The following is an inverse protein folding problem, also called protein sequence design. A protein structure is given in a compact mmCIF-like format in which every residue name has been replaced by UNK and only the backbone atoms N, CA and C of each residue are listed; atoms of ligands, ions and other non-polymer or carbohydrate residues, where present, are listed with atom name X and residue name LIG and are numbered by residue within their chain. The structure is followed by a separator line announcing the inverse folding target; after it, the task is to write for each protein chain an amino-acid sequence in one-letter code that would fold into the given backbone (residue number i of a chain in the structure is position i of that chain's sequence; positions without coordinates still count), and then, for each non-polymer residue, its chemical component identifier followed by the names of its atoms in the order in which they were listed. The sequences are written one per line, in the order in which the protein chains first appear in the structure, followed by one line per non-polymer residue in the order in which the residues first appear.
data_IF_455753905007
#
_entry.id   IF_455753905007
#
_cell.length_a   1.000
_cell.length_b   1.000
_cell.length_c   1.000
_cell.angle_alpha   90.00
_cell.angle_beta   90.00
_cell.angle_gamma   90.00
#
_symmetry.space_group_name_H-M   'P 1'
#
loop_
_entity.id
_entity.type
_entity.pdbx_description
1 polymer ?
#
# COMPACT_ATOMS: atom_id res chain seq x y z
N UNK A 1 -5.23 7.61 -6.03
CA UNK A 1 -4.79 5.97 -5.46
C UNK A 1 -3.44 5.80 -4.93
N UNK A 2 -3.57 5.71 -3.72
CA UNK A 2 -1.93 5.28 -3.14
C UNK A 2 -2.21 3.64 -2.68
N UNK A 3 -1.06 2.99 -2.99
CA UNK A 3 -0.56 1.80 -2.49
C UNK A 3 0.32 1.93 -1.33
N UNK A 4 0.09 2.04 0.17
CA UNK A 4 0.90 1.73 1.01
C UNK A 4 1.58 0.29 1.36
N UNK A 5 2.78 -0.04 0.71
CA UNK A 5 3.30 -1.23 0.68
C UNK A 5 4.48 -1.38 2.35
N UNK A 6 4.03 -2.61 3.14
CA UNK A 6 4.77 -2.93 4.43
C UNK A 6 5.66 -4.30 4.08
N UNK A 7 6.82 -4.70 3.41
CA UNK A 7 6.86 -5.93 3.21
C UNK A 7 7.31 -6.80 5.13
N UNK A 8 7.48 -6.02 5.87
CA UNK A 8 7.63 -6.52 7.22
C UNK A 8 6.46 -6.96 7.77
N UNK A 9 5.78 -6.76 7.03
CA UNK A 9 4.20 -7.03 7.97
C UNK A 9 4.30 -7.41 9.41
N UNK A 10 3.88 -5.92 9.74
CA UNK A 10 3.50 -5.50 11.11
C UNK A 10 4.04 -4.59 11.83
N UNK A 11 4.89 -3.57 11.24
CA UNK A 11 5.98 -2.98 11.78
C UNK A 11 5.68 -1.54 11.71
N UNK A 12 4.24 -1.18 11.57
CA UNK A 12 3.98 0.01 11.27
C UNK A 12 3.25 0.88 10.14
N UNK A 13 2.35 -0.39 8.86
CA UNK A 13 1.91 0.41 8.12
C UNK A 13 0.24 0.16 9.30
N UNK A 14 0.34 -0.40 9.50
CA UNK A 14 -1.52 -0.74 10.26
C UNK A 14 -1.71 0.92 11.09
N UNK A 15 -0.65 1.97 11.63
CA UNK A 15 -1.01 2.98 12.16
C UNK A 15 -1.00 3.81 11.18
N UNK A 16 0.21 3.98 10.00
CA UNK A 16 0.22 4.96 9.27
C UNK A 16 -0.97 5.19 8.07
N UNK A 17 -1.65 4.10 7.43
CA UNK A 17 -2.92 4.02 6.36
C UNK A 17 -3.88 4.69 6.98
N UNK A 18 -3.81 4.34 8.58
CA UNK A 18 -5.61 5.27 8.78
C UNK A 18 -5.20 6.64 8.66
N UNK A 19 -3.93 7.45 9.21
CA UNK A 19 -3.94 8.91 9.27
C UNK A 19 -3.29 9.29 7.71
N UNK A 20 -2.89 8.29 7.14
CA UNK A 20 -2.97 8.69 5.62
C UNK A 20 -4.19 9.10 5.19
N UNK A 21 -5.40 8.03 5.36
CA UNK A 21 -6.63 8.47 4.29
C UNK A 21 -7.58 9.35 5.61
N UNK A 22 -7.34 9.70 6.72
CA UNK A 22 -7.88 11.11 7.49
C UNK A 22 -7.70 12.77 7.07
N UNK A 23 -6.20 12.29 6.84
CA UNK A 23 -5.91 13.30 6.03
C UNK A 23 -6.27 13.82 4.60
N UNK A 24 -7.34 12.78 4.21
CA UNK A 24 -7.81 12.97 2.94
C UNK A 24 -9.24 12.96 2.33
N UNK A 25 -9.54 13.44 2.16
CA UNK A 25 -11.31 14.11 1.53
C UNK A 25 -11.50 13.84 0.30
N UNK A 26 -13.52 13.62 0.41
CA UNK A 26 -13.46 12.10 0.83
C UNK A 26 -12.26 11.05 0.45
N UNK A 27 -12.23 10.13 1.35
CA UNK A 27 -11.53 8.87 1.39
C UNK A 27 -11.51 7.57 1.86
N UNK A 28 -11.39 6.49 1.81
CA UNK A 28 -11.38 5.29 1.67
C UNK A 28 -10.03 4.47 2.32
N UNK A 29 -10.01 3.69 2.85
CA UNK A 29 -9.04 2.81 3.63
C UNK A 29 -9.39 1.65 3.10
N UNK A 30 -8.51 0.40 2.45
CA UNK A 30 -8.56 -0.87 2.13
C UNK A 30 -7.71 -1.69 2.42
N UNK A 31 -8.07 -2.34 3.40
CA UNK A 31 -6.84 -3.63 3.78
C UNK A 31 -6.76 -4.73 2.77
N UNK A 32 -5.20 -5.20 1.95
CA UNK A 32 -5.42 -6.01 0.98
C UNK A 32 -5.78 -7.35 1.63
N UNK A 33 -5.30 -7.41 3.11
CA UNK A 33 -5.40 -8.63 4.36
C UNK A 33 -6.78 -8.75 4.32
N UNK A 34 -8.28 -8.02 4.22
CA UNK A 34 -9.46 -8.36 4.28
C UNK A 34 -9.99 -9.11 2.91
N UNK A 35 -9.26 -8.50 2.00
CA UNK A 35 -9.91 -10.42 0.89
C UNK A 35 -9.09 -10.70 0.75
N UNK A 36 -8.18 -10.97 1.90
CA UNK A 36 -7.65 -12.89 1.48
C UNK A 36 -8.12 -13.24 2.55
N UNK A 37 -8.67 -12.95 3.61
CA UNK A 37 -9.29 -13.60 4.87
C UNK A 37 -10.89 -13.17 3.92
N UNK A 38 -11.46 -13.10 3.27
CA UNK A 38 -12.45 -13.44 2.91
C UNK A 38 -12.82 -14.70 2.01
N UNK A 39 -11.71 -15.54 2.03
CA UNK A 39 -11.21 -16.91 1.53
C UNK A 39 -12.15 -17.47 2.61
N UNK A 40 -13.51 -18.21 2.89
CA UNK A 40 -13.77 -19.30 4.01
C UNK A 40 -13.89 -20.37 3.74
N UNK A 41 -13.49 -21.08 2.21
CA UNK A 41 -13.04 -22.36 2.27
C UNK A 41 -11.68 -22.43 1.30
N UNK A 42 -10.82 -23.56 1.67
CA UNK A 42 -9.78 -23.91 0.71
C UNK A 42 -8.44 -22.69 1.10
N UNK A 43 -8.94 -21.56 2.29
CA UNK A 43 -7.74 -20.30 2.33
C UNK A 43 -6.30 -21.59 2.61
N UNK A 44 -5.38 -20.73 2.22
CA UNK A 44 -3.49 -21.04 2.53
C UNK A 44 -3.18 -19.82 3.01
N UNK A 45 -2.17 -19.95 3.61
CA UNK A 45 -1.84 -19.10 4.79
C UNK A 45 -1.01 -18.69 3.76
N UNK A 46 -0.97 -17.27 3.53
CA UNK A 46 0.01 -15.95 2.55
C UNK A 46 1.34 -16.26 2.23
N UNK A 47 2.24 -16.66 3.35
CA UNK A 47 3.45 -17.44 2.85
C UNK A 47 4.06 -18.46 2.08
N UNK A 48 2.67 -19.49 2.30
CA UNK A 48 2.78 -20.53 1.28
C UNK A 48 2.80 -20.51 -0.07
N UNK A 49 3.50 -21.33 -0.91
CA UNK A 49 3.77 -21.20 -2.12
C UNK A 49 2.74 -21.20 -2.51
N UNK A 50 2.04 -22.25 -2.24
CA UNK A 50 0.63 -22.89 -2.70
C UNK A 50 -0.72 -21.45 -2.76
N UNK A 51 -0.09 -20.78 -1.88
CA UNK A 51 -1.07 -19.22 -1.60
C UNK A 51 -1.08 -18.57 -3.11
N UNK A 52 0.33 -19.22 -3.61
CA UNK A 52 0.73 -17.37 -5.05
C UNK A 52 -0.92 -17.16 -5.52
N UNK A 53 -2.11 -17.98 -6.46
CA UNK A 53 -2.65 -18.19 -6.96
C UNK A 53 -3.84 -17.14 -6.14
N UNK A 54 -4.41 -17.43 -4.50
CA UNK A 54 -4.82 -17.13 -3.56
C UNK A 54 -4.38 -15.49 -3.55
N UNK A 55 -3.31 -15.20 -3.11
CA UNK A 55 -3.17 -14.00 -2.72
C UNK A 55 -2.80 -12.98 -4.13
N UNK A 56 -3.00 -13.69 -5.45
CA UNK A 56 -2.54 -12.42 -6.52
C UNK A 56 -4.49 -12.36 -6.92
N UNK A 57 -5.38 -13.34 -6.63
CA UNK A 57 -6.70 -13.12 -6.81
C UNK A 57 -7.65 -12.36 -5.63
N UNK A 58 -6.42 -12.08 -4.80
CA UNK A 58 -6.91 -10.83 -3.15
C UNK A 58 -6.31 -9.64 -3.96
N UNK A 59 -5.40 -9.51 -4.54
CA UNK A 59 -4.95 -8.75 -4.39
C UNK A 59 -5.45 -7.98 -5.83
N UNK A 60 -5.94 -8.43 -6.98
CA UNK A 60 -6.58 -8.11 -7.76
C UNK A 60 -8.27 -8.00 -7.51
N UNK A 61 -8.87 -8.32 -6.86
CA UNK A 61 -10.34 -7.93 -5.97
C UNK A 61 -9.76 -6.61 -5.53
N UNK A 62 -8.87 -6.63 -4.80
CA UNK A 62 -8.18 -5.39 -3.92
C UNK A 62 -8.19 -4.28 -4.76
N UNK A 63 -7.75 -4.18 -5.72
CA UNK A 63 -7.38 -3.22 -7.16
C UNK A 63 -8.57 -2.76 -7.90
N UNK A 64 -9.22 -3.89 -7.75
CA UNK A 64 -10.79 -3.62 -8.89
C UNK A 64 -11.55 -3.11 -7.37
N UNK A 65 -11.53 -2.97 -6.58
CA UNK A 65 -12.45 -2.55 -5.87
C UNK A 65 -11.90 -0.67 -5.00
N UNK A 66 -10.91 -0.89 -5.16
CA UNK A 66 -9.70 0.29 -4.87
C UNK A 66 -10.21 1.38 -5.95
N UNK A 67 -10.19 1.12 -7.36
CA UNK A 67 -10.16 1.93 -8.65
C UNK A 67 -11.89 2.09 -8.49
N UNK A 68 -12.64 1.34 -8.89
CA UNK A 68 -14.14 1.32 -8.21
C UNK A 68 -14.44 2.55 -7.27
N UNK A 69 -13.70 2.95 -6.27
CA UNK A 69 -13.73 3.96 -5.55
C UNK A 69 -13.45 5.03 -5.80
N UNK A 70 -12.04 5.59 -6.41
CA UNK A 70 -11.26 6.09 -6.56
C UNK A 70 -12.12 6.58 -8.19
N UNK A 71 -12.93 5.77 -9.10
CA UNK A 71 -13.71 6.47 -9.78
C UNK A 71 -15.35 7.04 -9.86
N UNK A 72 -15.40 7.05 -8.34
CA UNK A 72 -16.21 7.50 -7.32
C UNK A 72 -16.14 8.65 -7.04
N UNK A 73 -14.93 9.09 -6.98
CA UNK A 73 -14.72 10.44 -6.50
C UNK A 73 -13.48 10.46 -5.24
N UNK A 74 -13.28 9.38 -4.46
CA UNK A 74 -12.77 9.07 -3.36
C UNK A 74 -11.05 8.69 -3.80
N UNK A 75 -10.32 9.32 -2.86
CA UNK A 75 -8.93 9.33 -2.58
C UNK A 75 -8.56 7.69 -1.47
N UNK A 76 -7.92 7.14 -2.09
CA UNK A 76 -7.85 5.69 -1.67
C UNK A 76 -6.66 5.52 -1.28
N UNK A 77 -6.84 4.80 0.03
CA UNK A 77 -5.54 4.17 0.57
C UNK A 77 -5.50 3.10 0.48
N UNK A 78 -4.61 2.11 -0.01
CA UNK A 78 -4.27 0.50 -0.05
C UNK A 78 -3.38 0.45 1.11
N UNK A 79 -3.53 -0.47 2.07
CA UNK A 79 -2.59 -0.97 2.73
C UNK A 79 -2.24 -2.28 2.30
N UNK A 80 -0.87 -2.70 2.55
CA UNK A 80 -1.10 -4.48 2.86
C UNK A 80 0.64 -4.09 2.48
N UNK A 81 1.07 -5.99 2.52
CA UNK A 81 2.48 -6.47 1.63
C UNK A 81 2.18 -6.56 0.32
N UNK A 82 2.46 -5.77 -1.06
CA UNK A 82 1.86 -5.68 -2.22
C UNK A 82 3.90 -5.80 -2.71
N UNK A 83 4.30 -6.73 -3.20
CA UNK A 83 5.53 -6.87 -3.54
C UNK A 83 5.06 -5.65 -4.88
N UNK A 84 6.64 -4.94 -5.82
CA UNK A 84 6.59 -4.30 -6.94
C UNK A 84 6.06 -5.03 -7.78
N UNK A 85 6.72 -6.84 -8.37
CA UNK A 85 5.38 -7.52 -8.67
C UNK A 85 4.26 -7.85 -9.25
N UNK A 86 3.58 -7.44 -7.57
CA UNK A 86 2.14 -8.00 -7.95
C UNK A 86 1.37 -6.56 -7.62
N UNK A 87 2.09 -5.58 -8.28
CA UNK A 87 1.66 -3.84 -9.04
C UNK A 87 0.44 -4.43 -10.01
N UNK A 88 0.53 -5.13 -10.92
CA UNK A 88 0.17 -5.77 -12.50
C UNK A 88 -1.02 -5.09 -12.43
N UNK A 89 -1.53 -5.65 -11.11
CA UNK A 89 -3.30 -5.42 -10.78
C UNK A 89 -3.66 -4.40 -10.78
N UNK A 90 -3.07 -3.51 -9.99
CA UNK A 90 -2.95 -1.98 -10.16
C UNK A 90 -3.21 -1.30 -11.08
N UNK A 91 -2.04 -1.27 -11.93
CA UNK A 91 -1.04 -0.65 -13.41
C UNK A 91 -2.73 -0.96 -14.37
N UNK A 92 -3.06 -2.02 -14.24
CA UNK A 92 -4.34 -2.50 -15.19
C UNK A 92 -5.16 -1.45 -14.92
N UNK A 93 -6.22 -1.28 -13.71
CA UNK A 93 -6.42 -0.64 -13.67
C UNK A 93 -6.60 0.73 -13.41
N UNK A 94 -5.65 1.47 -13.40
CA UNK A 94 -4.81 2.99 -13.39
C UNK A 94 -5.53 3.04 -14.78
N UNK A 95 -5.01 2.24 -15.54
CA UNK A 95 -5.00 2.37 -17.42
C UNK A 95 -6.26 2.53 -17.82
N UNK A 96 -7.25 1.84 -17.22
CA UNK A 96 -8.86 1.70 -17.61
C UNK A 96 -9.61 2.79 -16.79
N UNK A 97 -9.15 3.23 -15.63
CA UNK A 97 -9.92 4.45 -15.42
C UNK A 97 -8.88 5.63 -15.33
N UNK A 98 -7.83 5.65 -15.48
CA UNK A 98 -7.44 7.13 -16.32
C UNK A 98 -7.05 7.46 -14.74
N UNK A 99 -7.01 6.71 -13.42
CA UNK A 99 -6.87 7.41 -12.18
C UNK A 99 -5.02 7.11 -11.75
N UNK A 100 -4.56 8.15 -10.92
CA UNK A 100 -3.10 8.37 -10.94
C UNK A 100 -3.30 7.08 -9.81
N UNK A 101 -1.78 6.33 -10.05
CA UNK A 101 -1.31 5.68 -8.76
C UNK A 101 -0.46 5.77 -8.08
N UNK A 102 -0.07 5.81 -7.01
CA UNK A 102 1.10 5.97 -6.15
C UNK A 102 1.32 5.12 -5.77
N UNK A 103 2.97 4.64 -5.47
CA UNK A 103 3.32 3.76 -5.12
C UNK A 103 4.09 3.85 -3.83
N UNK A 104 3.91 3.62 -2.53
CA UNK A 104 4.74 3.84 -1.52
C UNK A 104 5.47 2.49 -0.31
N UNK A 105 6.54 2.49 -0.19
CA UNK A 105 7.37 1.27 0.52
C UNK A 105 7.97 1.90 2.02
N UNK A 106 6.83 1.26 2.85
CA UNK A 106 7.04 1.59 4.06
C UNK A 106 8.34 0.55 5.19
N UNK A 107 9.00 1.40 5.19
CA UNK A 107 10.50 0.66 5.59
C UNK A 107 10.79 1.09 7.22
N UNK A 108 10.01 -0.64 8.39
CA UNK A 108 10.00 -0.04 9.29
C UNK A 108 9.97 1.38 9.80
N UNK A 109 8.75 2.10 9.49
CA UNK A 109 8.07 3.54 9.94
C UNK A 109 8.62 4.23 9.45
N UNK A 110 9.46 4.46 7.99
CA UNK A 110 10.11 5.14 7.38
C UNK A 110 9.31 5.14 5.96
N UNK A 111 9.02 6.02 5.21
CA UNK A 111 8.48 6.56 4.03
C UNK A 111 9.57 6.21 2.91
N UNK A 112 9.92 5.04 2.15
CA UNK A 112 10.46 4.87 0.67
C UNK A 112 9.85 4.75 -0.10
N UNK A 113 10.16 5.72 -1.04
CA UNK A 113 9.37 5.90 -2.97
C UNK A 113 10.50 4.90 -3.34
N UNK A 114 9.46 3.87 -4.17
CA UNK A 114 10.11 2.98 -4.98
C UNK A 114 10.54 3.61 -6.66
N UNK A 115 11.60 4.37 -6.04
CA UNK A 115 12.22 5.05 -7.82
C UNK A 115 12.24 3.74 -8.01
N UNK A 116 12.00 3.17 -9.62
CA UNK A 116 12.66 1.89 -10.55
C UNK A 116 13.83 2.16 -10.40
N UNK A 117 14.57 1.33 -10.14
CA UNK A 117 15.80 0.64 -10.32
C UNK A 117 16.88 1.37 -8.85
N UNK A 118 17.85 0.28 -7.99
CA UNK A 118 18.67 0.19 -7.70
C UNK A 118 19.02 -0.34 -6.14
N UNK A 119 19.88 -1.22 -6.20
CA UNK A 119 19.81 -1.91 -4.91
C UNK A 119 20.55 -1.18 -3.58
N UNK A 120 20.33 -0.79 -2.63
CA UNK A 120 21.47 -0.68 -1.59
C UNK A 120 21.28 -1.07 -0.89
N UNK A 121 21.74 -1.73 0.32
CA UNK A 121 21.38 -2.42 1.69
C UNK A 121 22.42 -1.03 2.66
N UNK A 122 22.14 -1.38 4.18
CA UNK A 122 22.76 -1.12 4.86
C UNK A 122 22.20 0.28 5.50
N UNK A 123 21.55 0.21 6.97
CA UNK A 123 20.96 1.25 7.97
C UNK A 123 20.47 0.73 8.71
N UNK A 124 20.88 -0.09 10.06
CA UNK A 124 20.09 -0.22 11.05
C UNK A 124 19.19 0.93 11.69
N UNK A 125 17.93 0.69 12.07
CA UNK A 125 17.36 1.66 13.00
C UNK A 125 17.60 1.80 14.75
N UNK A 126 17.91 2.70 15.04
CA UNK A 126 17.98 2.88 16.41
C UNK A 126 16.88 3.47 17.11
N UNK A 127 15.94 2.33 17.93
CA UNK A 127 14.76 2.52 18.18
C UNK A 127 14.93 3.91 19.55
N UNK A 128 13.33 4.54 19.52
CA UNK A 128 13.25 5.54 20.70
C UNK A 128 12.54 6.93 20.24
N UNK A 129 11.15 6.57 20.07
CA UNK A 129 10.08 7.51 20.45
C UNK A 129 8.87 6.75 20.76
N UNK A 130 8.15 7.24 21.13
CA UNK A 130 6.25 6.63 21.15
C UNK A 130 5.99 6.53 19.31
N UNK A 131 5.28 5.31 19.19
CA UNK A 131 4.67 4.67 18.32
C UNK A 131 4.04 5.59 17.20
N UNK A 132 3.23 6.25 18.21
CA UNK A 132 2.48 7.13 17.66
C UNK A 132 2.89 8.21 17.18
N UNK A 133 3.74 8.60 17.35
CA UNK A 133 4.55 10.18 17.25
C UNK A 133 5.55 9.59 15.62
N UNK A 134 6.55 8.39 15.47
CA UNK A 134 6.93 7.80 14.29
C UNK A 134 5.87 7.85 13.28
N UNK A 135 4.63 6.92 13.75
CA UNK A 135 3.85 7.03 12.58
C UNK A 135 3.03 8.64 12.08
N UNK A 136 2.58 9.47 12.75
CA UNK A 136 2.53 10.56 12.56
C UNK A 136 3.56 11.04 11.50
N UNK A 137 4.64 11.25 11.73
CA UNK A 137 5.75 12.02 10.70
C UNK A 137 6.08 10.56 9.75
N UNK A 138 5.68 9.83 9.91
CA UNK A 138 5.72 8.75 8.25
C UNK A 138 4.86 9.27 7.25
N UNK A 139 3.70 9.54 8.32
CA UNK A 139 2.15 9.79 7.46
C UNK A 139 2.15 11.09 6.74
N UNK A 140 2.62 12.13 7.68
CA UNK A 140 2.80 13.25 7.01
C UNK A 140 3.89 13.84 6.11
N UNK A 141 4.93 12.81 5.79
CA UNK A 141 6.03 12.23 4.79
C UNK A 141 5.38 11.88 3.63
N UNK A 142 4.51 10.98 3.74
CA UNK A 142 3.77 10.19 3.15
C UNK A 142 2.78 11.50 1.91
N UNK A 143 2.06 12.07 2.62
CA UNK A 143 1.09 12.91 2.37
C UNK A 143 2.00 13.85 1.51
N UNK A 144 2.94 14.85 1.96
CA UNK A 144 4.16 15.63 1.57
C UNK A 144 4.58 15.26 -0.04
N UNK A 145 4.72 14.06 0.07
CA UNK A 145 5.22 13.06 -1.27
C UNK A 145 3.89 12.64 -2.21
N UNK A 146 2.85 12.49 -1.86
CA UNK A 146 1.55 12.24 -2.65
C UNK A 146 1.65 13.96 -3.53
N UNK A 147 1.42 14.75 -2.79
CA UNK A 147 1.37 16.32 -3.39
C UNK A 147 2.73 16.60 -4.29
N UNK A 148 3.62 16.35 -4.03
CA UNK A 148 4.78 16.70 -5.29
C UNK A 148 4.55 15.49 -6.09
N UNK A 149 4.04 14.44 -6.09
CA UNK A 149 3.73 13.49 -7.12
C UNK A 149 5.30 12.34 -6.76
N UNK A 150 5.63 12.36 -5.99
CA UNK A 150 7.01 11.57 -5.90
C UNK A 150 7.26 10.10 -5.90
N UNK A 151 5.81 9.46 -5.67
CA UNK A 151 5.02 7.90 -5.28
C UNK A 151 4.53 7.88 -6.64
N UNK A 152 4.53 8.63 -8.18
CA UNK A 152 3.35 8.33 -9.38
C UNK A 152 4.33 7.12 -9.31
N UNK A 153 3.58 6.39 -10.27
CA UNK A 153 3.77 5.42 -11.05
C UNK A 153 3.70 5.55 -12.43
N UNK A 154 4.63 5.94 -13.48
CA UNK A 154 4.36 5.98 -15.18
C UNK A 154 3.82 4.44 -15.37
N UNK A 155 3.19 5.32 -16.89
CA UNK A 155 2.40 4.42 -16.90
C UNK A 155 3.29 3.09 -17.76
#
# INVERSE_FOLDING_TARGET
MVVLSDPAAGAGSGAVAPLVADALFPSVHLRAEDFRRAVRQGYVAPDRPEARRQNLTALAATAQAAFAFASGGYQVVVEGSVAPTALDAFRRESRATGAALHYVVLNGGTAGGAAAGGAGADGAPQAGGPAADAAEATADTVLAGLRRGAYLLGW
#
